data_IF_464260242524
#
_entry.id   IF_464260242524
#
_cell.length_a   1.000
_cell.length_b   1.000
_cell.length_c   1.000
_cell.angle_alpha   90.00
_cell.angle_beta   90.00
_cell.angle_gamma   90.00
#
_symmetry.space_group_name_H-M   'P 1'
#
loop_
_entity.id
_entity.type
_entity.pdbx_description
1 polymer ?
#
# COMPACT_ATOMS: atom_id res chain seq x y z
N UNK A 1 -17.30 -4.04 -41.81
CA UNK A 1 -16.06 -3.25 -41.31
C UNK A 1 -16.25 -3.31 -40.15
N UNK A 2 -15.39 -3.63 -39.30
CA UNK A 2 -15.96 -4.69 -37.33
C UNK A 2 -15.93 -3.72 -37.24
N UNK A 3 -16.39 -2.80 -35.90
CA UNK A 3 -16.10 -1.60 -34.97
C UNK A 3 -15.35 -2.67 -33.94
N UNK A 4 -14.50 -3.28 -33.91
CA UNK A 4 -13.49 -4.12 -33.47
C UNK A 4 -12.24 -3.66 -32.48
N UNK A 5 -12.25 -2.35 -32.62
CA UNK A 5 -11.41 -1.49 -31.32
C UNK A 5 -12.12 -1.43 -29.65
N UNK A 6 -12.34 -3.16 -29.54
CA UNK A 6 -12.83 -3.03 -28.06
C UNK A 6 -12.25 -2.74 -27.37
N UNK A 7 -12.54 -1.72 -26.73
CA UNK A 7 -12.00 -1.15 -25.84
C UNK A 7 -11.06 -1.87 -24.58
N UNK A 8 -9.52 -1.55 -24.97
CA UNK A 8 -8.59 -1.79 -24.15
C UNK A 8 -8.93 -1.04 -22.76
N UNK A 9 -9.91 -1.80 -22.26
CA UNK A 9 -10.16 -1.49 -20.86
C UNK A 9 -8.94 -1.98 -20.13
N UNK A 10 -7.89 -1.58 -20.02
CA UNK A 10 -7.20 -1.78 -19.14
C UNK A 10 -7.63 -2.07 -18.28
N UNK A 11 -7.64 -2.91 -17.21
CA UNK A 11 -8.16 -3.31 -16.20
C UNK A 11 -7.37 -2.58 -14.97
N UNK A 12 -7.80 -1.70 -14.49
CA UNK A 12 -7.78 -1.06 -13.21
C UNK A 12 -6.33 -1.95 -12.23
N UNK A 13 -5.16 -1.59 -12.14
CA UNK A 13 -3.95 -2.42 -11.85
C UNK A 13 -4.26 -2.48 -10.41
N UNK A 14 -4.48 -4.22 -10.40
CA UNK A 14 -4.95 -4.93 -9.34
C UNK A 14 -4.09 -4.99 -8.22
N UNK A 15 -4.56 -4.79 -6.99
CA UNK A 15 -3.60 -4.69 -5.78
C UNK A 15 -3.90 -6.63 -5.30
N UNK A 16 -2.80 -7.24 -5.57
CA UNK A 16 -3.13 -8.81 -4.93
C UNK A 16 -3.89 -9.18 -3.63
N UNK A 17 -4.30 -9.81 -3.49
CA UNK A 17 -4.69 -10.54 -1.82
C UNK A 17 -3.66 -10.77 -1.11
N UNK A 18 -2.57 -11.30 -1.25
CA UNK A 18 -1.07 -10.62 -0.75
C UNK A 18 -0.50 -9.86 -0.15
N UNK A 19 -0.18 -8.68 -1.09
CA UNK A 19 0.00 -7.70 -1.11
C UNK A 19 -0.88 -6.78 -0.39
N UNK A 20 -2.25 -6.81 -0.55
CA UNK A 20 -3.15 -6.42 1.08
C UNK A 20 -2.69 -6.78 2.12
N UNK A 21 -2.37 -7.89 2.16
CA UNK A 21 -2.01 -8.45 3.65
C UNK A 21 -0.62 -8.17 4.02
N UNK A 22 0.03 -8.08 3.24
CA UNK A 22 1.74 -7.50 3.53
C UNK A 22 1.59 -6.19 3.97
N UNK A 23 0.69 -5.29 3.29
CA UNK A 23 0.36 -3.96 3.84
C UNK A 23 0.12 -4.00 4.81
N UNK A 24 -1.06 -4.44 5.41
CA UNK A 24 -1.80 -4.38 6.65
C UNK A 24 -0.71 -4.74 7.59
N UNK A 25 -0.26 -5.98 7.65
CA UNK A 25 0.92 -6.52 8.53
C UNK A 25 2.31 -5.44 8.99
N UNK A 26 2.58 -4.15 7.68
CA UNK A 26 3.24 -3.81 7.46
C UNK A 26 2.74 -2.09 8.69
N UNK A 27 1.71 -2.04 8.19
CA UNK A 27 0.85 -1.16 9.19
C UNK A 27 0.85 -1.25 10.46
N UNK A 28 0.55 -2.99 11.04
CA UNK A 28 0.40 -3.13 12.43
C UNK A 28 1.76 -3.45 12.68
N UNK A 29 2.50 -3.52 12.36
CA UNK A 29 4.37 -4.11 12.84
C UNK A 29 4.85 -2.57 12.90
N UNK A 30 4.74 -1.41 12.27
CA UNK A 30 4.98 0.16 12.39
C UNK A 30 4.09 0.50 13.63
N UNK A 31 2.36 -0.15 14.47
CA UNK A 31 2.21 0.03 15.19
C UNK A 31 2.43 -0.85 16.46
N UNK A 32 3.15 -1.67 16.20
CA UNK A 32 3.74 -2.76 17.55
C UNK A 32 5.28 -2.14 17.72
N UNK A 33 5.59 -1.28 16.98
CA UNK A 33 7.01 -0.78 17.01
C UNK A 33 8.42 -1.77 16.59
N UNK A 34 7.26 -2.64 15.56
CA UNK A 34 8.24 -3.73 15.49
C UNK A 34 8.97 -3.34 14.17
N UNK A 35 10.02 -2.41 13.63
CA UNK A 35 10.13 -1.72 12.82
C UNK A 35 10.92 -2.98 11.95
N UNK A 36 11.53 -4.25 11.92
CA UNK A 36 12.15 -5.02 10.99
C UNK A 36 11.10 -6.09 10.70
N UNK A 37 10.36 -6.12 11.25
CA UNK A 37 9.18 -7.01 10.44
C UNK A 37 7.82 -6.17 9.68
N UNK A 38 8.03 -4.85 10.02
CA UNK A 38 7.33 -4.05 8.71
C UNK A 38 8.31 -3.69 8.04
N UNK A 39 9.49 -4.01 7.31
CA UNK A 39 10.25 -4.15 6.57
C UNK A 39 10.49 -5.67 5.77
N UNK A 40 9.96 -6.40 6.39
CA UNK A 40 10.22 -7.77 5.68
C UNK A 40 8.34 -7.59 5.07
N UNK A 41 7.99 -6.73 5.58
CA UNK A 41 6.20 -7.66 5.15
C UNK A 41 5.82 -6.32 4.02
N UNK A 42 6.63 -5.30 4.16
CA UNK A 42 7.09 -4.39 2.77
C UNK A 42 7.53 -4.47 1.85
N UNK A 43 9.24 -5.50 2.36
CA UNK A 43 9.38 -6.31 0.95
C UNK A 43 8.87 -7.66 0.47
N UNK A 44 7.46 -8.18 0.75
CA UNK A 44 7.25 -8.80 0.29
C UNK A 44 6.07 -8.61 -0.62
N UNK A 45 5.96 -7.67 -0.80
CA UNK A 45 5.11 -6.97 -1.71
C UNK A 45 5.73 -6.75 -3.28
N UNK A 46 4.95 -7.51 -4.35
CA UNK A 46 5.28 -7.44 -5.47
C UNK A 46 5.48 -6.02 -6.05
N UNK A 47 6.42 -5.81 -6.95
CA UNK A 47 6.18 -4.59 -7.49
C UNK A 47 4.99 -4.01 -8.36
N UNK A 48 4.40 -5.11 -8.86
CA UNK A 48 2.95 -4.12 -9.71
C UNK A 48 1.78 -4.04 -8.86
N UNK A 49 1.80 -4.60 -7.63
CA UNK A 49 0.79 -4.40 -6.66
C UNK A 49 1.06 -3.34 -6.00
N UNK A 50 3.14 -2.59 -5.60
CA UNK A 50 2.90 -1.59 -5.09
C UNK A 50 2.81 -0.36 -5.90
N UNK A 51 3.20 -0.33 -7.35
CA UNK A 51 2.48 0.81 -7.79
C UNK A 51 0.91 0.97 -8.14
N UNK A 52 0.45 -0.31 -7.97
CA UNK A 52 -1.36 -0.10 -7.74
C UNK A 52 -1.83 0.68 -6.33
N UNK A 53 -1.07 0.57 -5.26
CA UNK A 53 -0.83 0.95 -4.14
C UNK A 53 -1.14 2.12 -4.03
N UNK A 54 0.55 2.68 -4.63
CA UNK A 54 0.45 4.19 -4.63
C UNK A 54 -0.41 4.69 -5.51
N UNK A 55 -0.37 4.50 -7.07
CA UNK A 55 -1.86 5.11 -7.57
C UNK A 55 -3.22 5.20 -6.81
N UNK A 56 -3.45 4.17 -5.79
CA UNK A 56 -4.60 4.41 -5.19
C UNK A 56 -4.69 5.15 -3.86
N UNK A 57 -3.44 5.30 -3.71
CA UNK A 57 -3.68 6.29 -2.45
C UNK A 57 -3.74 7.89 -3.02
N UNK A 58 -2.89 8.06 -4.23
CA UNK A 58 -2.77 9.08 -4.80
C UNK A 58 -4.42 9.86 -4.86
N UNK A 59 -5.16 8.69 -5.03
CA UNK A 59 -6.64 8.63 -6.33
C UNK A 59 -7.26 8.95 -5.21
N UNK A 60 -7.36 7.98 -3.96
CA UNK A 60 -8.61 7.82 -2.76
C UNK A 60 -7.77 9.09 -1.36
N UNK A 61 -6.81 9.15 -1.26
CA UNK A 61 -6.26 9.74 -0.46
C UNK A 61 -5.65 11.53 -0.18
N UNK A 62 -5.36 11.18 -2.11
CA UNK A 62 -4.66 12.27 -2.60
C UNK A 62 -2.74 12.59 -1.96
N UNK A 63 -2.43 11.56 -1.56
CA UNK A 63 -1.32 10.81 -0.36
C UNK A 63 -0.59 9.60 -0.81
N UNK A 64 0.89 9.57 -1.33
CA UNK A 64 1.63 8.67 -1.10
C UNK A 64 1.96 7.21 -0.31
N UNK A 65 2.59 6.60 -0.22
CA UNK A 65 2.39 5.26 0.90
C UNK A 65 3.68 5.63 1.25
N UNK A 66 4.68 6.68 0.75
CA UNK A 66 5.86 7.26 1.84
C UNK A 66 5.18 7.99 3.30
N UNK A 67 4.30 9.04 2.58
CA UNK A 67 3.47 9.63 4.06
C UNK A 67 2.93 8.98 4.45
N UNK A 68 2.04 7.71 3.86
CA UNK A 68 1.14 7.31 5.26
C UNK A 68 1.92 6.29 5.67
N UNK A 69 2.94 5.83 5.63
CA UNK A 69 4.20 5.23 6.79
C UNK A 69 4.76 6.12 7.57
N UNK A 70 5.21 7.14 7.32
CA UNK A 70 5.53 8.47 8.02
C UNK A 70 4.48 8.86 8.96
N UNK A 71 3.10 8.78 8.95
CA UNK A 71 1.77 8.98 9.41
C UNK A 71 1.94 7.93 10.66
N UNK A 72 1.50 6.91 10.33
CA UNK A 72 1.61 5.47 10.93
C UNK A 72 2.67 5.46 12.08
N UNK A 73 3.76 5.71 11.84
CA UNK A 73 4.75 5.93 12.20
C UNK A 73 4.44 6.72 13.69
N UNK A 74 4.68 7.73 13.36
CA UNK A 74 4.52 9.35 14.11
C UNK A 74 3.24 8.96 15.13
N UNK A 75 2.00 8.22 14.63
CA UNK A 75 0.91 8.17 15.65
C UNK A 75 1.55 6.92 16.65
N UNK A 76 2.59 5.96 16.57
CA UNK A 76 3.04 4.71 17.28
C UNK A 76 3.69 5.47 18.41
N UNK A 77 4.55 6.64 18.37
CA UNK A 77 5.04 7.48 19.22
C UNK A 77 4.35 8.84 20.12
N UNK A 78 3.30 8.93 19.67
CA UNK A 78 2.22 9.41 20.54
C UNK A 78 1.16 9.03 21.18
N UNK A 79 1.45 7.83 20.67
CA UNK A 79 0.35 6.79 21.41
C UNK A 79 1.34 6.02 22.78
N UNK A 80 2.80 6.08 22.73
CA UNK A 80 3.72 5.24 23.32
C UNK A 80 4.33 6.17 24.91
N UNK A 81 3.44 7.61 24.98
CA UNK A 81 3.75 9.07 25.97
C UNK A 81 2.64 8.87 26.69
N UNK A 82 1.46 8.37 26.41
CA UNK A 82 0.44 8.24 27.55
C UNK A 82 0.35 7.18 28.36
#
# INVERSE_FOLDING_TARGET
>A
MFDEYQQYATAPPRISLMAAGELRDALTAIDEGRGPAAVASLMAIDPASWQAIERRLVAVVGDDLRALLLSAAEHTWASTRL
#
